data_IF_160652173549
#
_entry.id   IF_160652173549
#
_cell.length_a   1.000
_cell.length_b   1.000
_cell.length_c   1.000
_cell.angle_alpha   90.00
_cell.angle_beta   90.00
_cell.angle_gamma   90.00
#
_symmetry.space_group_name_H-M   'P 1'
#
loop_
_entity.id
_entity.type
_entity.pdbx_description
1 polymer ?
#
# COMPACT_ATOMS: atom_id res chain seq x y z
N UNK A 1 -15.56 -29.05 18.63
CA UNK A 1 -15.12 -27.81 17.97
C UNK A 1 -15.93 -26.46 17.87
N UNK A 2 -14.80 -25.14 18.00
CA UNK A 2 -15.78 -23.89 17.74
C UNK A 2 -15.69 -23.21 16.35
N UNK A 3 -16.92 -22.92 16.25
CA UNK A 3 -16.94 -22.01 14.87
C UNK A 3 -16.01 -21.17 14.53
N UNK A 4 -15.11 -21.47 13.55
CA UNK A 4 -14.13 -20.39 12.60
C UNK A 4 -14.59 -18.65 12.96
N UNK A 5 -14.45 -18.32 13.76
CA UNK A 5 -14.28 -16.91 13.89
C UNK A 5 -13.90 -16.19 12.87
N UNK A 6 -14.31 -15.44 11.94
CA UNK A 6 -13.96 -14.83 10.87
C UNK A 6 -12.26 -14.44 11.11
N UNK A 7 -11.27 -14.32 10.55
CA UNK A 7 -10.37 -13.77 10.74
C UNK A 7 -11.02 -12.19 10.22
N UNK A 8 -10.39 -11.29 11.24
CA UNK A 8 -11.07 -9.78 11.20
C UNK A 8 -10.37 -9.41 10.03
N UNK A 9 -11.35 -8.76 8.79
CA UNK A 9 -10.76 -8.36 8.12
C UNK A 9 -10.24 -7.09 8.25
N UNK A 10 -9.48 -6.96 8.17
CA UNK A 10 -8.35 -5.02 8.61
C UNK A 10 -8.43 -4.32 7.31
N UNK A 11 -9.31 -3.58 6.64
CA UNK A 11 -9.20 -2.80 5.47
C UNK A 11 -7.79 -1.88 5.87
N UNK A 12 -6.93 -1.95 4.36
CA UNK A 12 -5.97 -0.69 4.65
C UNK A 12 -6.09 -0.30 3.55
N UNK A 13 -5.70 1.42 3.56
CA UNK A 13 -6.09 2.32 2.99
C UNK A 13 -4.66 2.84 1.79
N UNK A 14 -4.14 2.95 1.24
CA UNK A 14 -2.82 3.54 0.47
C UNK A 14 -2.91 4.75 0.21
N UNK A 15 -2.20 6.06 0.25
CA UNK A 15 -2.57 7.47 -0.30
C UNK A 15 -1.48 7.38 -1.64
N UNK A 16 -1.19 7.56 -2.70
CA UNK A 16 -0.14 7.81 -3.33
C UNK A 16 -0.31 9.26 -4.09
N UNK A 17 0.77 9.89 -3.87
CA UNK A 17 0.58 11.60 -5.09
C UNK A 17 1.44 11.20 -6.34
N UNK A 18 0.86 11.11 -7.47
CA UNK A 18 1.34 10.64 -8.92
C UNK A 18 1.25 9.27 -8.79
N UNK A 19 2.86 8.79 -9.17
CA UNK A 19 3.17 7.20 -8.79
C UNK A 19 3.41 6.90 -7.52
N UNK A 20 4.33 7.57 -6.62
CA UNK A 20 4.94 7.32 -5.03
C UNK A 20 3.95 7.54 -4.43
N UNK A 21 3.85 6.15 -3.65
CA UNK A 21 3.38 5.41 -2.07
C UNK A 21 3.51 6.90 -1.44
N UNK A 22 2.72 7.42 -0.57
CA UNK A 22 3.21 7.99 0.67
C UNK A 22 3.44 7.56 1.92
N UNK A 23 1.37 7.29 2.60
CA UNK A 23 1.23 6.70 3.30
C UNK A 23 0.24 5.91 3.61
N UNK A 24 -0.08 5.15 4.49
CA UNK A 24 -0.79 3.72 4.76
C UNK A 24 -1.57 3.64 5.86
N UNK A 25 -3.07 3.55 5.95
CA UNK A 25 -3.90 3.87 7.01
C UNK A 25 -4.47 2.14 7.45
N UNK A 26 -4.45 1.97 8.04
CA UNK A 26 -5.39 0.86 9.00
C UNK A 26 -6.82 1.05 9.36
N UNK A 27 -7.60 0.18 9.44
CA UNK A 27 -8.92 0.30 10.31
C UNK A 27 -9.49 -0.53 10.30
N UNK A 28 -10.55 -0.46 11.38
CA UNK A 28 -11.74 -1.95 11.42
C UNK A 28 -12.54 -1.40 10.28
N UNK A 29 -12.84 -0.34 9.43
CA UNK A 29 -13.71 0.29 8.82
C UNK A 29 -12.57 0.64 7.52
N UNK A 30 -13.67 0.77 6.56
CA UNK A 30 -12.49 1.79 5.58
C UNK A 30 -12.59 3.03 5.19
N UNK A 31 -13.64 3.61 6.31
CA UNK A 31 -13.24 5.22 6.65
C UNK A 31 -12.18 5.77 7.93
N UNK A 32 -11.96 4.48 8.91
CA UNK A 32 -11.24 4.09 9.70
C UNK A 32 -9.37 4.32 8.93
N UNK A 33 -9.61 3.44 8.25
CA UNK A 33 -8.52 3.16 7.50
C UNK A 33 -8.14 4.42 6.53
N UNK A 34 -8.88 4.95 5.91
CA UNK A 34 -8.44 6.14 5.22
C UNK A 34 -8.24 7.81 6.08
N UNK A 35 -8.91 7.83 7.00
CA UNK A 35 -8.74 8.83 8.12
C UNK A 35 -7.46 8.59 8.99
N UNK A 36 -6.99 7.64 9.34
CA UNK A 36 -5.56 7.51 9.85
C UNK A 36 -4.50 7.34 8.54
N UNK A 37 -4.66 7.49 7.20
CA UNK A 37 -3.86 7.50 6.24
C UNK A 37 -3.60 8.93 5.80
N UNK A 38 -4.92 9.57 5.30
CA UNK A 38 -4.67 11.42 5.57
C UNK A 38 -4.31 11.75 6.95
N UNK A 39 -4.48 11.79 7.89
CA UNK A 39 -3.84 11.90 9.53
C UNK A 39 -2.21 12.35 9.41
N UNK A 40 -2.13 10.68 8.82
CA UNK A 40 -0.56 10.63 8.58
C UNK A 40 0.16 11.74 7.36
N UNK A 41 -0.26 11.67 6.18
CA UNK A 41 -0.22 12.58 5.09
C UNK A 41 -0.13 14.10 5.65
N UNK A 42 -0.90 14.70 6.32
CA UNK A 42 -1.09 15.73 7.07
C UNK A 42 0.28 16.04 8.17
N UNK A 43 0.60 14.48 8.98
CA UNK A 43 2.07 15.17 9.63
C UNK A 43 3.43 15.38 9.09
N UNK A 44 3.41 14.64 7.54
CA UNK A 44 4.22 14.40 6.67
C UNK A 44 4.67 15.79 5.94
N UNK A 45 3.50 16.60 5.75
CA UNK A 45 3.18 17.71 5.13
C UNK A 45 4.00 19.12 6.21
N UNK A 46 3.55 18.53 7.22
CA UNK A 46 4.02 19.21 8.49
C UNK A 46 5.45 19.57 8.79
N UNK A 47 5.90 18.75 8.04
CA UNK A 47 7.24 17.40 8.59
C UNK A 47 8.11 17.29 9.79
N UNK A 48 6.71 16.75 10.10
CA UNK A 48 6.58 16.17 11.54
C UNK A 48 7.01 14.67 11.28
N UNK A 49 6.54 13.84 10.46
CA UNK A 49 6.75 12.86 9.83
C UNK A 49 7.55 12.67 8.78
N UNK A 50 8.59 11.68 8.76
CA UNK A 50 9.05 11.43 7.17
C UNK A 50 8.70 10.81 6.04
N UNK A 51 7.53 10.87 4.70
CA UNK A 51 6.85 9.85 3.75
C UNK A 51 7.74 8.51 3.63
N UNK A 52 7.28 7.36 4.05
CA UNK A 52 7.63 6.17 3.50
C UNK A 52 7.60 6.14 2.08
N UNK A 53 8.56 6.70 1.50
CA UNK A 53 8.81 6.23 0.32
C UNK A 53 9.38 5.05 -0.38
N UNK A 54 8.62 4.02 -0.62
CA UNK A 54 9.26 2.62 -0.44
C UNK A 54 9.57 3.15 -2.28
N UNK A 55 10.93 2.40 -2.82
CA UNK A 55 11.32 2.50 -3.92
C UNK A 55 10.60 1.41 -4.89
N UNK A 56 10.30 2.57 -6.12
CA UNK A 56 9.67 1.76 -7.63
C UNK A 56 10.68 0.47 -7.54
N UNK A 57 10.46 -0.88 -7.35
CA UNK A 57 11.04 -1.96 -7.53
C UNK A 57 10.96 -1.89 -9.14
N UNK A 58 11.84 -1.55 -10.11
CA UNK A 58 12.10 -1.61 -11.05
C UNK A 58 11.54 -3.14 -11.59
N UNK A 59 10.35 -2.80 -12.33
CA UNK A 59 9.61 -3.97 -13.13
C UNK A 59 10.44 -4.11 -14.55
N UNK A 60 11.64 -4.96 -14.65
CA UNK A 60 12.58 -5.12 -15.66
C UNK A 60 11.59 -6.32 -16.61
N UNK A 61 10.68 -5.65 -17.53
CA UNK A 61 9.75 -6.37 -18.41
C UNK A 61 10.32 -7.34 -19.01
N UNK A 62 10.14 -8.49 -19.54
CA UNK A 62 10.45 -9.33 -20.37
C UNK A 62 11.63 -10.28 -20.50
N UNK A 63 11.83 -11.34 -19.66
CA UNK A 63 12.64 -12.08 -20.14
C UNK A 63 11.32 -12.80 -21.29
N UNK A 64 11.96 -13.15 -22.43
CA UNK A 64 10.84 -14.13 -23.38
C UNK A 64 12.22 -14.55 -23.92
N UNK A 65 12.21 -16.05 -23.01
CA UNK A 65 12.89 -17.35 -23.65
C UNK A 65 11.99 -17.68 -24.67
N UNK A 66 11.78 -17.93 -25.67
CA UNK A 66 11.19 -18.98 -26.32
C UNK A 66 11.96 -19.03 -27.93
N UNK A 67 12.67 -20.46 -27.89
CA UNK A 67 12.54 -21.43 -28.80
C UNK A 67 12.52 -21.18 -30.21
N UNK A 68 13.94 -21.73 -30.93
CA UNK A 68 13.67 -22.24 -32.17
C UNK A 68 13.33 -22.25 -34.02
N UNK A 69 14.47 -22.98 -34.68
CA UNK A 69 14.10 -23.22 -36.21
C UNK A 69 14.46 -22.49 -36.83
N UNK A 70 14.92 -21.83 -37.77
CA UNK A 70 15.05 -22.30 -39.05
C UNK A 70 16.61 -22.08 -39.33
#
# INVERSE_FOLDING_TARGET
>A
MNPTRPRGFTPCVVIYVGRKRITTGEGKTKKAAATQAAMEMVFILEGQVEASVVPEENESASGDDEKGHH
#
